data_IF_829544452900
#
_entry.id   IF_829544452900
#
_cell.length_a   1.000
_cell.length_b   1.000
_cell.length_c   1.000
_cell.angle_alpha   90.00
_cell.angle_beta   90.00
_cell.angle_gamma   90.00
#
_symmetry.space_group_name_H-M   'P 1'
#
loop_
_entity.id
_entity.type
_entity.pdbx_description
1 polymer ?
#
# COMPACT_ATOMS: atom_id res chain seq x y z
N UNK A 1 26.82 -5.36 29.61
CA UNK A 1 28.07 -5.80 28.84
C UNK A 1 29.01 -5.93 29.76
N UNK A 2 29.94 -6.97 29.81
CA UNK A 2 31.46 -7.11 30.28
C UNK A 2 32.54 -6.69 29.34
N UNK A 3 33.39 -5.88 29.39
CA UNK A 3 34.47 -5.46 29.03
C UNK A 3 35.03 -6.51 28.00
N UNK A 4 35.28 -5.87 26.70
CA UNK A 4 36.41 -7.37 26.26
C UNK A 4 37.84 -7.86 26.99
N UNK A 5 38.28 -6.75 27.17
CA UNK A 5 39.41 -7.37 28.12
C UNK A 5 39.05 -8.51 28.99
N UNK A 6 38.26 -7.94 30.18
CA UNK A 6 37.84 -8.80 31.61
C UNK A 6 37.33 -10.24 31.19
N UNK A 7 36.75 -10.25 29.77
CA UNK A 7 36.00 -11.30 29.45
C UNK A 7 36.96 -12.45 28.59
N UNK A 8 37.99 -11.75 27.91
CA UNK A 8 39.43 -12.86 27.95
C UNK A 8 40.23 -13.10 28.83
N UNK A 9 40.28 -12.50 29.85
CA UNK A 9 40.69 -12.97 31.53
C UNK A 9 40.10 -14.07 31.92
N UNK A 10 38.93 -13.84 32.32
CA UNK A 10 37.69 -14.79 32.92
C UNK A 10 37.95 -16.10 32.07
N UNK A 11 37.88 -15.96 30.32
CA UNK A 11 37.56 -16.93 29.25
C UNK A 11 38.97 -17.79 29.07
N UNK A 12 40.04 -17.30 29.70
CA UNK A 12 41.48 -18.16 29.27
C UNK A 12 42.17 -17.81 28.03
N UNK A 13 41.61 -16.72 26.82
CA UNK A 13 41.59 -16.75 26.03
C UNK A 13 42.70 -15.54 25.81
N UNK A 14 43.94 -15.80 25.21
CA UNK A 14 45.34 -14.54 24.76
C UNK A 14 44.77 -13.46 24.23
N UNK A 15 45.42 -13.33 22.94
CA UNK A 15 45.06 -12.39 22.38
C UNK A 15 43.50 -12.65 21.40
N UNK A 16 42.97 -14.04 21.59
CA UNK A 16 42.06 -14.50 20.39
C UNK A 16 40.54 -14.16 20.74
N UNK A 17 39.86 -14.50 19.82
CA UNK A 17 38.19 -13.28 20.07
C UNK A 17 37.44 -15.02 19.40
N UNK A 18 36.59 -15.41 20.00
CA UNK A 18 35.85 -16.75 19.63
C UNK A 18 34.85 -16.14 18.33
N UNK A 19 34.21 -15.11 17.89
CA UNK A 19 34.08 -14.34 17.26
C UNK A 19 33.87 -12.40 17.02
N UNK A 20 33.42 -12.54 15.24
CA UNK A 20 33.21 -11.07 15.17
C UNK A 20 31.82 -10.71 14.78
N UNK A 21 30.86 -9.87 15.72
CA UNK A 21 29.73 -9.78 15.18
C UNK A 21 29.56 -8.44 14.60
N UNK A 22 29.11 -8.60 13.17
CA UNK A 22 29.12 -7.51 12.74
C UNK A 22 27.14 -6.73 12.46
N UNK A 23 27.17 -4.89 12.80
CA UNK A 23 25.70 -5.14 12.94
C UNK A 23 26.06 -3.91 11.83
N UNK A 24 24.93 -4.50 10.47
CA UNK A 24 24.54 -3.54 9.17
C UNK A 24 23.33 -2.86 9.65
N UNK A 25 23.68 -1.96 8.87
CA UNK A 25 22.45 -0.73 8.66
C UNK A 25 21.30 -1.21 7.36
N UNK A 26 21.78 -2.24 7.02
CA UNK A 26 20.79 -2.80 5.72
C UNK A 26 20.84 -4.23 5.96
N UNK A 27 19.47 -4.85 6.71
CA UNK A 27 19.41 -6.45 6.79
C UNK A 27 19.73 -7.01 5.57
N UNK A 28 19.30 -6.72 4.34
CA UNK A 28 18.96 -7.52 3.07
C UNK A 28 20.55 -7.90 2.68
N UNK A 29 21.51 -6.43 3.19
CA UNK A 29 23.17 -6.72 2.82
C UNK A 29 23.95 -7.39 3.41
N UNK A 30 23.27 -8.13 4.78
CA UNK A 30 24.08 -8.48 5.53
C UNK A 30 24.38 -10.05 5.27
N UNK A 31 23.89 -10.80 3.78
CA UNK A 31 24.96 -11.54 3.64
C UNK A 31 26.29 -11.72 3.05
N UNK A 32 26.00 -10.37 1.86
CA UNK A 32 27.11 -9.93 0.88
C UNK A 32 28.55 -9.26 2.29
N UNK A 33 28.14 -8.71 2.52
CA UNK A 33 28.72 -8.18 3.81
C UNK A 33 29.58 -9.03 4.69
N UNK A 34 29.50 -10.02 5.38
CA UNK A 34 29.53 -10.96 6.29
C UNK A 34 30.20 -11.88 5.08
N UNK A 35 29.99 -12.28 3.90
CA UNK A 35 30.92 -12.89 3.05
C UNK A 35 32.19 -12.13 2.59
N UNK A 36 32.04 -10.78 2.33
CA UNK A 36 33.21 -9.95 1.85
C UNK A 36 34.20 -9.70 3.13
N UNK A 37 33.63 -9.64 4.40
CA UNK A 37 34.35 -9.63 5.54
C UNK A 37 34.86 -11.36 6.07
N UNK A 38 34.07 -11.97 5.74
CA UNK A 38 35.28 -13.58 5.71
C UNK A 38 35.87 -14.10 4.25
N UNK A 39 36.20 -13.35 3.55
CA UNK A 39 37.00 -13.83 2.30
C UNK A 39 38.10 -12.60 2.82
N UNK A 40 38.36 -11.93 3.38
CA UNK A 40 39.55 -10.85 3.74
C UNK A 40 40.80 -11.92 5.27
N UNK A 41 39.31 -12.15 5.31
CA UNK A 41 40.09 -12.80 7.25
C UNK A 41 41.49 -14.07 7.21
N UNK A 42 41.54 -14.87 6.33
CA UNK A 42 42.70 -15.44 5.38
C UNK A 42 42.44 -16.69 6.16
N UNK A 43 41.29 -16.89 7.17
CA UNK A 43 41.39 -17.72 8.32
C UNK A 43 40.30 -18.57 8.05
N UNK A 44 40.12 -19.72 8.50
CA UNK A 44 38.82 -20.62 8.27
C UNK A 44 37.84 -20.18 9.45
N UNK A 45 36.74 -19.22 8.79
CA UNK A 45 35.93 -18.94 9.61
C UNK A 45 34.42 -19.37 9.45
N UNK A 46 33.61 -19.62 9.95
CA UNK A 46 32.22 -19.73 10.00
C UNK A 46 31.49 -18.91 9.70
N UNK A 47 31.15 -18.78 8.72
CA UNK A 47 30.02 -17.11 8.31
C UNK A 47 28.58 -17.82 8.41
N UNK A 48 28.38 -16.87 9.68
CA UNK A 48 26.81 -17.15 9.80
C UNK A 48 25.95 -15.60 9.57
N UNK A 49 25.29 -15.37 8.80
CA UNK A 49 24.48 -14.20 8.73
C UNK A 49 22.65 -14.39 8.92
N UNK A 50 22.00 -13.68 9.51
CA UNK A 50 20.77 -13.44 10.02
C UNK A 50 19.60 -14.55 8.87
N UNK A 51 20.00 -13.90 7.55
CA UNK A 51 19.28 -14.36 6.74
C UNK A 51 19.62 -16.03 6.40
N UNK A 52 20.75 -16.36 6.54
CA UNK A 52 20.91 -17.75 6.63
C UNK A 52 20.71 -18.29 7.49
N UNK A 53 20.71 -18.52 8.76
CA UNK A 53 19.95 -18.62 10.14
C UNK A 53 18.67 -18.61 9.98
N UNK A 54 17.89 -17.51 9.60
CA UNK A 54 16.39 -17.21 9.61
C UNK A 54 15.94 -16.91 8.05
N UNK A 55 16.72 -17.76 7.08
CA UNK A 55 15.72 -17.50 5.54
C UNK A 55 14.79 -18.11 5.62
N UNK A 56 14.10 -18.97 6.44
CA UNK A 56 12.41 -18.67 6.39
C UNK A 56 11.59 -17.71 6.85
N UNK A 57 12.17 -17.29 7.96
CA UNK A 57 11.32 -15.80 8.16
C UNK A 57 11.56 -14.31 6.99
N UNK A 58 12.49 -14.68 6.38
CA UNK A 58 12.57 -13.58 4.79
C UNK A 58 11.82 -14.10 4.07
N UNK A 59 11.70 -15.62 3.98
CA UNK A 59 10.38 -15.96 2.73
C UNK A 59 9.12 -15.57 3.15
N UNK A 60 8.98 -15.78 4.76
CA UNK A 60 7.81 -15.87 4.73
C UNK A 60 7.15 -13.79 5.07
N UNK A 61 8.00 -13.24 5.13
CA UNK A 61 8.03 -12.01 5.18
C UNK A 61 7.70 -11.35 3.59
N UNK A 62 8.90 -12.08 2.45
CA UNK A 62 8.02 -11.75 1.34
C UNK A 62 6.84 -12.46 0.84
N UNK A 63 6.64 -13.34 1.28
CA UNK A 63 5.23 -14.14 1.01
C UNK A 63 4.08 -13.39 1.34
N UNK A 64 3.92 -12.63 2.52
CA UNK A 64 3.31 -12.05 3.19
C UNK A 64 2.79 -10.48 2.45
N UNK A 65 3.93 -10.10 2.39
CA UNK A 65 4.19 -8.51 1.64
C UNK A 65 3.22 -8.72 -0.08
N UNK A 66 3.85 -10.28 -0.44
CA UNK A 66 3.34 -10.28 -2.07
C UNK A 66 1.50 -10.67 -1.90
N UNK A 67 0.94 -11.07 -1.08
CA UNK A 67 -0.24 -11.53 -0.82
C UNK A 67 -1.10 -10.01 -0.47
N UNK A 68 -0.45 -9.21 0.75
CA UNK A 68 -1.22 -7.95 0.80
C UNK A 68 -0.96 -6.88 -0.86
N UNK A 69 0.19 -6.99 -1.39
CA UNK A 69 0.21 -6.09 -2.49
C UNK A 69 -1.26 -6.78 -3.68
N UNK A 70 -0.95 -8.08 -3.62
CA UNK A 70 -2.34 -8.47 -4.14
C UNK A 70 -3.54 -8.06 -4.18
N UNK A 71 -4.02 -8.63 -2.75
CA UNK A 71 -5.31 -8.11 -1.77
C UNK A 71 -5.40 -6.42 -2.07
N UNK A 72 -4.60 -5.42 -2.40
CA UNK A 72 -4.18 -4.24 -2.71
C UNK A 72 -4.71 -4.02 -4.23
N UNK A 73 -4.30 -4.31 -5.05
CA UNK A 73 -4.70 -4.69 -6.00
C UNK A 73 -5.88 -4.79 -6.52
N UNK A 74 -6.16 -5.80 -5.93
CA UNK A 74 -7.88 -6.36 -6.08
C UNK A 74 -9.03 -5.31 -5.37
N UNK A 75 -8.13 -4.65 -4.34
CA UNK A 75 -9.26 -3.80 -3.91
C UNK A 75 -9.45 -2.47 -5.16
N UNK A 76 -8.26 -1.75 -4.96
CA UNK A 76 -8.43 -0.80 -6.04
C UNK A 76 -9.58 -1.33 -7.25
N UNK A 77 -9.38 -2.38 -7.74
CA UNK A 77 -10.05 -2.92 -8.89
C UNK A 77 -11.67 -2.82 -8.88
N UNK A 78 -12.13 -3.48 -7.56
CA UNK A 78 -13.30 -3.64 -7.19
C UNK A 78 -13.64 -1.70 -7.32
N UNK A 79 -13.10 -1.14 -6.48
CA UNK A 79 -13.05 0.37 -6.08
C UNK A 79 -13.19 0.97 -7.79
N UNK A 80 -12.46 0.99 -8.84
CA UNK A 80 -12.64 1.03 -10.52
C UNK A 80 -13.44 0.93 -11.14
N UNK A 81 -14.29 -0.59 -10.74
CA UNK A 81 -15.25 -0.72 -11.48
C UNK A 81 -16.92 0.02 -10.53
N UNK A 82 -16.35 0.29 -9.78
CA UNK A 82 -17.85 1.14 -8.81
C UNK A 82 -18.01 2.69 -9.35
N UNK A 83 -16.45 2.83 -9.57
CA UNK A 83 -16.44 4.19 -10.55
C UNK A 83 -17.37 4.20 -11.58
N UNK A 84 -16.87 2.99 -12.30
CA UNK A 84 -17.23 3.04 -13.92
C UNK A 84 -18.64 3.13 -13.79
N UNK A 85 -19.81 2.28 -12.71
CA UNK A 85 -20.90 1.82 -12.82
C UNK A 85 -21.36 2.98 -12.39
N UNK A 86 -20.92 3.60 -11.89
CA UNK A 86 -21.97 4.84 -11.37
C UNK A 86 -21.50 6.14 -11.97
N UNK A 87 -20.35 5.99 -13.17
CA UNK A 87 -20.50 7.22 -14.13
C UNK A 87 -20.94 7.11 -15.48
N UNK A 88 -21.47 5.60 -15.74
CA UNK A 88 -22.49 4.98 -16.59
C UNK A 88 -24.10 5.18 -16.14
N UNK A 89 -24.25 4.95 -14.67
CA UNK A 89 -25.65 5.41 -14.12
C UNK A 89 -25.58 6.95 -14.55
N UNK A 90 -25.23 7.70 -14.34
CA UNK A 90 -25.29 9.10 -14.01
C UNK A 90 -25.44 9.48 -15.52
N UNK A 91 -24.86 9.05 -16.32
CA UNK A 91 -24.57 9.35 -17.92
C UNK A 91 -26.28 8.96 -18.46
N UNK A 92 -26.69 7.68 -18.04
CA UNK A 92 -28.11 6.98 -18.42
C UNK A 92 -29.32 8.36 -17.83
N UNK A 93 -29.00 8.51 -16.42
CA UNK A 93 -29.99 9.29 -16.17
C UNK A 93 -30.05 10.92 -16.71
N UNK A 94 -28.76 11.42 -17.20
CA UNK A 94 -28.76 12.80 -17.62
C UNK A 94 -28.68 12.51 -19.21
N UNK A 95 -29.06 11.07 -19.88
CA UNK A 95 -29.37 11.16 -21.46
C UNK A 95 -30.24 12.41 -21.88
N UNK A 96 -31.47 12.37 -21.40
CA UNK A 96 -32.47 13.69 -21.46
C UNK A 96 -31.63 14.84 -21.64
N UNK A 97 -30.75 15.17 -20.93
CA UNK A 97 -30.38 16.44 -20.40
C UNK A 97 -29.00 16.92 -21.65
N UNK A 98 -28.73 16.00 -22.18
CA UNK A 98 -27.22 15.75 -22.88
C UNK A 98 -28.21 15.81 -24.39
N UNK A 99 -29.19 14.93 -24.49
CA UNK A 99 -30.16 15.55 -25.69
C UNK A 99 -30.42 16.97 -26.17
N UNK A 100 -30.84 17.47 -24.96
CA UNK A 100 -31.10 19.08 -25.14
C UNK A 100 -30.13 19.68 -25.53
N UNK A 101 -28.67 19.35 -25.09
CA UNK A 101 -27.44 20.20 -25.04
C UNK A 101 -26.76 19.92 -26.45
N UNK A 102 -27.59 18.47 -27.35
CA UNK A 102 -27.38 18.65 -28.91
C UNK A 102 -28.16 19.65 -29.76
N UNK A 103 -29.16 19.16 -29.05
CA UNK A 103 -30.38 20.28 -29.95
C UNK A 103 -29.92 21.64 -29.69
N UNK A 104 -29.53 22.40 -28.88
CA UNK A 104 -28.13 23.30 -28.87
C UNK A 104 -27.16 23.61 -29.68
N UNK A 105 -26.76 22.53 -30.03
CA UNK A 105 -25.41 22.47 -30.81
C UNK A 105 -24.78 22.30 -29.85
N UNK A 106 -24.61 21.50 -28.89
CA UNK A 106 -22.98 20.56 -28.20
C UNK A 106 -22.63 20.01 -28.98
N UNK A 107 -20.89 20.04 -29.38
CA UNK A 107 -20.21 18.82 -29.62
C UNK A 107 -19.86 17.71 -28.77
N UNK A 108 -19.60 16.61 -29.80
CA UNK A 108 -19.47 15.52 -28.42
C UNK A 108 -17.98 15.69 -27.92
N UNK A 109 -17.11 16.05 -28.04
CA UNK A 109 -15.98 16.54 -27.35
C UNK A 109 -16.37 17.88 -26.47
N UNK A 110 -17.56 18.34 -25.72
CA UNK A 110 -17.52 18.76 -24.88
C UNK A 110 -18.49 18.33 -23.63
N UNK A 111 -19.31 17.43 -24.25
CA UNK A 111 -20.42 16.00 -23.27
C UNK A 111 -19.30 15.51 -23.31
N UNK A 112 -17.73 14.58 -23.59
CA UNK A 112 -17.16 13.97 -22.88
C UNK A 112 -16.05 14.67 -22.40
N UNK A 113 -15.81 16.18 -22.28
CA UNK A 113 -15.42 16.56 -21.18
C UNK A 113 -15.58 17.25 -20.25
N UNK A 114 -17.15 17.41 -20.32
CA UNK A 114 -18.14 17.16 -18.48
C UNK A 114 -18.14 15.96 -18.26
N UNK A 115 -18.02 14.55 -18.56
CA UNK A 115 -18.21 13.63 -18.01
C UNK A 115 -16.85 13.04 -17.51
N UNK A 116 -15.57 13.48 -18.11
CA UNK A 116 -14.25 13.65 -17.96
C UNK A 116 -13.82 14.15 -16.41
N UNK A 117 -14.14 15.21 -16.41
CA UNK A 117 -14.51 16.08 -15.50
C UNK A 117 -15.24 16.04 -14.27
N UNK A 118 -16.49 15.05 -14.33
CA UNK A 118 -16.89 14.67 -13.49
C UNK A 118 -16.42 13.29 -12.68
N UNK A 119 -16.12 12.21 -13.62
CA UNK A 119 -15.58 11.30 -13.22
C UNK A 119 -14.02 11.58 -12.24
N UNK A 120 -13.05 12.97 -13.02
CA UNK A 120 -11.98 13.60 -12.08
C UNK A 120 -12.10 13.95 -10.89
N UNK A 121 -13.39 14.92 -10.60
CA UNK A 121 -13.87 15.24 -9.89
C UNK A 121 -14.45 14.31 -8.67
N UNK A 122 -14.78 13.05 -8.94
CA UNK A 122 -14.93 12.26 -7.62
C UNK A 122 -14.51 11.62 -7.57
N UNK A 123 -13.29 10.87 -7.90
CA UNK A 123 -12.08 10.40 -7.92
C UNK A 123 -11.18 10.70 -7.18
N UNK A 124 -11.13 12.65 -7.98
CA UNK A 124 -10.37 13.31 -6.39
C UNK A 124 -10.76 13.48 -5.23
N UNK A 125 -12.03 13.63 -4.73
CA UNK A 125 -12.82 13.66 -3.75
C UNK A 125 -12.49 12.42 -3.08
N UNK A 126 -13.03 11.28 -3.56
CA UNK A 126 -12.57 9.99 -2.92
C UNK A 126 -11.52 9.60 -2.48
N UNK A 127 -10.22 10.20 -3.41
CA UNK A 127 -9.06 10.07 -3.06
C UNK A 127 -8.48 10.59 -2.16
N UNK A 128 -8.67 12.11 -2.20
CA UNK A 128 -8.24 13.07 -0.92
C UNK A 128 -8.74 12.49 0.42
N UNK A 129 -10.50 12.09 0.63
CA UNK A 129 -10.68 11.39 1.47
C UNK A 129 -10.37 10.52 2.26
N UNK A 130 -10.38 9.39 1.50
CA UNK A 130 -9.58 8.42 1.41
C UNK A 130 -8.02 8.31 2.07
N UNK A 131 -7.51 9.37 1.47
CA UNK A 131 -5.90 9.40 1.98
C UNK A 131 -6.39 10.04 3.28
N UNK A 132 -7.25 10.80 3.66
CA UNK A 132 -7.04 11.47 5.34
C UNK A 132 -7.72 10.69 6.03
N UNK A 133 -8.22 9.92 5.78
CA UNK A 133 -9.21 8.81 6.80
C UNK A 133 -8.12 7.91 7.06
N UNK A 134 -7.48 7.08 6.01
CA UNK A 134 -6.42 6.48 5.96
C UNK A 134 -5.07 6.80 6.75
N UNK A 135 -4.71 7.95 6.91
CA UNK A 135 -3.67 8.44 7.73
C UNK A 135 -4.33 8.85 9.26
N UNK A 136 -5.15 9.26 9.31
CA UNK A 136 -5.46 9.09 10.90
C UNK A 136 -6.03 7.74 11.31
N UNK A 137 -6.54 6.68 10.73
CA UNK A 137 -6.71 5.39 11.15
C UNK A 137 -4.84 4.81 11.02
N UNK A 138 -3.99 5.18 10.74
CA UNK A 138 -3.01 4.74 10.76
C UNK A 138 -1.81 5.41 11.57
N UNK A 139 -1.89 6.92 12.25
CA UNK A 139 -1.54 7.43 13.64
C UNK A 139 -2.66 6.68 14.32
N UNK A 140 -4.00 6.22 14.44
CA UNK A 140 -4.74 6.15 15.65
C UNK A 140 -5.07 4.77 15.94
N UNK A 141 -3.88 3.87 15.35
CA UNK A 141 -4.42 2.02 14.91
C UNK A 141 -4.28 1.45 16.27
N UNK A 142 -3.03 2.00 16.96
CA UNK A 142 -2.95 1.41 18.47
C UNK A 142 -4.18 1.89 19.64
N UNK A 143 -4.26 3.22 19.77
CA UNK A 143 -5.99 3.51 20.14
C UNK A 143 -7.16 2.70 20.22
N UNK A 144 -7.30 2.76 18.84
CA UNK A 144 -8.37 2.11 17.34
C UNK A 144 -8.71 0.67 18.45
N UNK A 145 -7.43 -0.46 18.42
CA UNK A 145 -7.28 -1.24 18.43
C UNK A 145 -7.99 -1.61 19.87
N UNK A 146 -6.93 -1.18 21.01
CA UNK A 146 -7.08 -0.90 22.70
C UNK A 146 -8.59 -0.44 23.04
N UNK A 147 -9.43 0.40 21.97
CA UNK A 147 -11.04 0.44 22.20
C UNK A 147 -11.66 -0.83 21.84
N UNK A 148 -11.12 -1.89 20.59
CA UNK A 148 -12.24 -2.50 20.38
C UNK A 148 -12.05 -4.25 21.35
N UNK A 149 -10.44 -4.28 21.70
CA UNK A 149 -10.07 -5.01 22.76
C UNK A 149 -10.99 -5.12 23.76
N UNK A 150 -10.83 -3.63 24.20
CA UNK A 150 -12.09 -3.61 25.51
C UNK A 150 -13.87 -3.71 25.13
N UNK A 151 -14.30 -3.74 24.16
CA UNK A 151 -15.37 -3.96 23.88
C UNK A 151 -15.39 -5.55 23.92
N UNK A 152 -14.42 -6.09 22.75
CA UNK A 152 -14.92 -7.77 22.76
C UNK A 152 -14.66 -8.47 24.24
N UNK A 153 -13.37 -7.68 25.13
CA UNK A 153 -13.62 -8.58 26.12
C UNK A 153 -12.50 -9.74 25.93
N UNK A 154 -11.47 -9.84 24.35
CA UNK A 154 -10.52 -10.43 24.64
C UNK A 154 -9.08 -9.83 23.83
N UNK A 155 -7.82 -10.03 24.64
CA UNK A 155 -6.80 -9.17 24.29
C UNK A 155 -6.51 -10.17 22.94
N UNK A 156 -6.29 -9.45 21.82
CA UNK A 156 -5.72 -9.73 20.49
C UNK A 156 -3.91 -10.28 20.64
N UNK A 157 -3.96 -9.12 21.18
CA UNK A 157 -2.33 -8.73 21.98
C UNK A 157 -1.83 -9.20 23.41
N UNK A 158 -1.73 -10.46 23.75
CA UNK A 158 -1.88 -10.94 25.20
C UNK A 158 -0.52 -10.82 25.45
N UNK A 159 0.69 -10.03 26.60
CA UNK A 159 1.25 -9.72 26.48
C UNK A 159 2.54 -10.24 27.16
N UNK A 160 1.88 -11.72 27.28
CA UNK A 160 2.72 -12.66 27.63
C UNK A 160 3.08 -13.83 26.57
N UNK A 161 2.61 -13.34 25.06
CA UNK A 161 2.84 -13.91 23.83
C UNK A 161 3.51 -13.19 23.07
N UNK A 162 3.49 -12.21 22.84
CA UNK A 162 4.09 -10.66 21.98
C UNK A 162 4.77 -9.92 22.80
N UNK A 163 5.97 -9.99 23.24
CA UNK A 163 6.71 -8.81 24.49
C UNK A 163 6.27 -6.89 23.67
N UNK A 164 5.23 -6.70 23.23
CA UNK A 164 4.84 -5.09 22.72
C UNK A 164 3.43 -4.95 22.76
N UNK A 165 2.80 -4.71 23.36
CA UNK A 165 1.35 -3.97 23.96
C UNK A 165 0.62 -3.25 23.13
N UNK A 166 1.95 -2.75 21.46
CA UNK A 166 1.60 -1.75 20.86
C UNK A 166 1.90 -2.64 19.48
N UNK A 167 1.11 -1.97 17.98
CA UNK A 167 1.51 -1.95 16.88
C UNK A 167 1.70 -1.02 17.06
N UNK A 168 3.22 -1.44 15.91
CA UNK A 168 4.29 -0.26 15.82
C UNK A 168 3.56 0.28 14.31
N UNK A 169 2.74 1.57 14.27
CA UNK A 169 2.57 2.09 12.87
C UNK A 169 3.72 2.80 12.01
N UNK A 170 4.15 2.44 11.06
CA UNK A 170 5.13 3.26 10.39
C UNK A 170 4.54 3.66 8.99
N UNK A 171 3.92 5.26 8.94
CA UNK A 171 3.66 5.10 8.03
C UNK A 171 4.57 5.64 6.95
N UNK A 172 4.93 5.40 5.86
CA UNK A 172 5.40 6.01 4.67
C UNK A 172 4.82 6.98 3.99
N UNK A 173 5.05 8.02 3.96
CA UNK A 173 4.44 9.23 2.92
C UNK A 173 4.64 9.06 1.34
N UNK A 174 5.77 8.29 1.48
CA UNK A 174 6.13 7.77 -0.17
C UNK A 174 4.98 6.76 -0.63
N UNK A 175 4.39 6.11 0.17
CA UNK A 175 3.56 4.89 -0.45
C UNK A 175 2.47 5.72 -0.29
N UNK A 176 1.64 6.31 0.11
CA UNK A 176 0.48 7.54 0.56
C UNK A 176 0.38 7.93 -0.85
N UNK A 177 1.41 8.64 -1.16
CA UNK A 177 1.58 9.59 -2.59
C UNK A 177 1.60 8.35 -3.63
N UNK A 178 2.05 7.12 -3.70
CA UNK A 178 1.88 6.56 -4.90
C UNK A 178 0.55 5.76 -5.07
N UNK A 179 -0.20 5.88 -3.66
CA UNK A 179 -1.00 5.51 -3.44
C UNK A 179 -2.48 6.51 -4.22
N UNK A 180 -2.24 7.83 -3.79
CA UNK A 180 -2.88 8.38 -4.43
C UNK A 180 -2.77 8.84 -6.18
N UNK A 181 -1.73 8.94 -6.30
CA UNK A 181 -1.23 8.67 -7.72
C UNK A 181 -1.85 8.31 -8.77
N UNK A 182 -1.57 6.47 -8.51
CA UNK A 182 -2.43 5.68 -8.54
C UNK A 182 -3.95 5.55 -8.82
N UNK A 183 -4.11 5.73 -7.62
CA UNK A 183 -6.22 6.01 -7.56
C UNK A 183 -6.11 7.24 -8.17
N UNK A 184 -6.03 7.82 -8.80
CA UNK A 184 -6.25 9.55 -9.72
C UNK A 184 -6.59 8.45 -10.86
N UNK A 185 -4.90 8.36 -11.05
CA UNK A 185 -4.78 7.41 -12.70
C UNK A 185 -5.47 6.55 -13.29
N UNK A 186 -6.08 5.49 -11.93
CA UNK A 186 -7.16 4.45 -12.39
C UNK A 186 -8.14 5.03 -12.56
N UNK A 187 -8.98 6.12 -11.94
CA UNK A 187 -10.03 7.10 -12.10
C UNK A 187 -10.11 7.73 -13.02
N UNK A 188 -9.26 8.28 -13.53
CA UNK A 188 -9.04 8.84 -14.86
C UNK A 188 -9.32 7.73 -15.92
N UNK A 189 -8.16 6.44 -16.05
CA UNK A 189 -8.59 5.50 -16.59
C UNK A 189 -10.22 5.01 -17.21
N UNK A 190 -10.87 4.99 -15.85
CA UNK A 190 -12.26 4.35 -15.77
C UNK A 190 -13.17 5.55 -16.28
N UNK A 191 -12.49 6.34 -16.10
CA UNK A 191 -13.94 7.84 -16.93
C UNK A 191 -13.56 8.14 -17.72
N UNK A 192 -12.58 7.38 -18.77
CA UNK A 192 -13.25 7.52 -20.46
C UNK A 192 -13.64 6.71 -20.95
N UNK A 193 -14.02 5.60 -20.56
CA UNK A 193 -14.61 4.79 -21.32
C UNK A 193 -16.66 5.13 -21.39
N UNK A 194 -16.84 5.35 -19.87
CA UNK A 194 -18.17 6.15 -20.19
C UNK A 194 -18.40 7.12 -20.79
N UNK A 195 -17.51 8.39 -20.09
CA UNK A 195 -17.34 9.82 -21.73
C UNK A 195 -17.38 9.56 -22.61
N UNK A 196 -17.03 8.38 -23.29
CA UNK A 196 -16.83 7.91 -24.92
C UNK A 196 -18.14 7.44 -25.06
N UNK A 197 -19.07 6.83 -24.61
CA UNK A 197 -20.07 6.25 -24.27
C UNK A 197 -21.11 7.02 -24.40
N UNK A 198 -21.03 8.74 -23.18
CA UNK A 198 -21.93 9.72 -23.23
C UNK A 198 -22.32 10.33 -24.47
N UNK A 199 -20.77 10.47 -25.27
CA UNK A 199 -20.75 11.10 -26.56
C UNK A 199 -21.72 10.46 -27.94
N UNK A 200 -22.16 8.75 -27.93
CA UNK A 200 -22.77 8.45 -28.74
C UNK A 200 -24.04 7.81 -28.73
N UNK A 201 -24.39 8.82 -27.89
CA UNK A 201 -26.08 8.89 -27.64
C UNK A 201 -27.01 9.32 -28.72
N UNK A 202 -27.69 8.97 -29.61
CA UNK A 202 -28.51 9.53 -30.29
C UNK A 202 -29.62 10.68 -29.51
N UNK A 203 -29.64 11.91 -30.16
CA UNK A 203 -30.96 12.64 -29.62
C UNK A 203 -32.50 12.14 -30.25
N UNK A 204 -32.51 12.04 -31.14
CA UNK A 204 -34.00 11.46 -31.85
C UNK A 204 -33.81 10.12 -31.33
N UNK A 205 -33.28 9.26 -30.71
CA UNK A 205 -33.87 8.31 -29.98
C UNK A 205 -34.24 8.02 -28.31
N UNK A 206 -33.16 8.80 -28.00
CA UNK A 206 -33.79 9.47 -26.19
C UNK A 206 -35.06 10.51 -26.32
N UNK A 207 -35.70 11.45 -27.39
CA UNK A 207 -36.08 11.92 -26.81
C UNK A 207 -37.49 11.51 -27.88
N UNK A 208 -37.83 9.95 -28.08
CA UNK A 208 -38.67 9.27 -28.95
C UNK A 208 -39.19 8.52 -27.89
N UNK A 209 -38.19 8.45 -26.77
CA UNK A 209 -38.87 7.44 -25.30
C UNK A 209 -38.53 5.93 -25.69
N UNK A 210 -37.63 5.68 -26.46
CA UNK A 210 -37.18 3.99 -26.71
C UNK A 210 -35.77 3.78 -26.56
#
# INVERSE_FOLDING_TARGET
MVPMEDARQYLDMADSVTGIAIKVNDVFNANKLVRDAGSVTNNYVYIKSWIGTYGYMYRDIQMIRAIMYLAMVLVIGVACFNIVSTLVMAVKDKSGDIAVLRTLGAKDGLIRAIFVWYGLLAGLFGSLCGVVIGVVVSLQLTPIINGIEKLIGHQFLSGDIYFIDFLPSELHWLDVFYVLVTALLLSLLASWYPARRASRIDPARVLSGQ
#
